data_IF_069407006327
#
_entry.id   IF_069407006327
#
_cell.length_a   1.000
_cell.length_b   1.000
_cell.length_c   1.000
_cell.angle_alpha   90.00
_cell.angle_beta   90.00
_cell.angle_gamma   90.00
#
_symmetry.space_group_name_H-M   'P 1'
#
loop_
_entity.id
_entity.type
_entity.pdbx_description
1 polymer ?
#
# COMPACT_ATOMS: atom_id res chain seq x y z
N UNK A 1 0.16 -3.39 -19.90
CA UNK A 1 0.84 -2.01 -19.50
C UNK A 1 1.04 -2.39 -17.91
N UNK A 2 2.32 -1.79 -17.05
CA UNK A 2 2.35 -2.49 -15.95
C UNK A 2 2.54 -1.38 -14.75
N UNK A 3 2.64 -0.19 -15.29
CA UNK A 3 2.52 0.92 -14.72
C UNK A 3 1.80 1.17 -13.17
N UNK A 4 0.65 0.76 -13.47
CA UNK A 4 -0.33 0.79 -11.94
C UNK A 4 0.11 -0.12 -11.16
N UNK A 5 0.03 -1.69 -11.87
CA UNK A 5 0.51 -2.93 -11.06
C UNK A 5 1.77 -2.65 -10.03
N UNK A 6 2.96 -1.80 -10.69
CA UNK A 6 4.56 -1.52 -9.71
C UNK A 6 3.50 -0.02 -8.73
N UNK A 7 2.59 0.80 -8.88
CA UNK A 7 2.12 1.94 -8.14
C UNK A 7 2.08 1.17 -6.85
N UNK A 8 0.51 -0.02 -7.16
CA UNK A 8 0.27 -0.67 -6.36
C UNK A 8 1.03 -1.91 -5.31
N UNK A 9 2.48 -2.20 -6.22
CA UNK A 9 3.34 -3.04 -5.27
C UNK A 9 4.56 -2.72 -6.04
N UNK A 10 5.48 -2.02 -5.14
CA UNK A 10 6.95 -1.80 -5.54
C UNK A 10 7.52 -3.04 -5.35
N UNK A 11 7.46 -3.95 -4.74
CA UNK A 11 7.85 -5.08 -4.44
C UNK A 11 7.52 -6.23 -5.76
N UNK A 12 6.63 -5.77 -6.69
CA UNK A 12 6.05 -6.76 -7.52
C UNK A 12 6.96 -8.05 -8.15
N UNK A 13 7.77 -7.45 -8.70
CA UNK A 13 9.09 -7.89 -9.44
C UNK A 13 9.64 -9.08 -8.25
N UNK A 14 10.15 -8.37 -7.10
CA UNK A 14 10.53 -9.07 -6.47
C UNK A 14 10.13 -10.89 -5.74
N UNK A 15 8.73 -10.03 -5.38
CA UNK A 15 7.68 -11.28 -4.97
C UNK A 15 7.21 -12.18 -6.07
N UNK A 16 6.91 -11.97 -7.32
CA UNK A 16 7.03 -12.69 -8.24
C UNK A 16 7.85 -13.58 -8.62
N UNK A 17 9.47 -12.82 -8.63
CA UNK A 17 10.60 -14.06 -8.83
C UNK A 17 10.81 -14.81 -7.78
N UNK A 18 10.33 -14.38 -6.41
CA UNK A 18 10.13 -15.46 -5.53
C UNK A 18 9.24 -16.70 -5.40
N UNK A 19 8.61 -16.64 -6.33
CA UNK A 19 6.97 -17.25 -6.20
C UNK A 19 6.07 -17.65 -5.09
N UNK A 20 6.02 -15.97 -4.87
CA UNK A 20 4.80 -15.35 -3.64
C UNK A 20 3.75 -14.62 -4.18
N UNK A 21 3.21 -15.20 -5.20
CA UNK A 21 2.28 -13.77 -6.17
C UNK A 21 1.02 -13.81 -4.93
N UNK A 22 0.26 -14.74 -4.27
CA UNK A 22 -0.34 -14.30 -3.07
C UNK A 22 0.22 -13.19 -2.12
N UNK A 23 1.32 -12.32 -2.22
CA UNK A 23 1.59 -11.87 -0.99
C UNK A 23 1.97 -10.55 -2.20
N UNK A 24 1.69 -10.15 -3.50
CA UNK A 24 1.70 -9.77 -4.45
C UNK A 24 0.53 -8.37 -3.94
N UNK A 25 0.65 -7.06 -3.73
CA UNK A 25 -0.43 -6.11 -3.58
C UNK A 25 -1.11 -5.69 -5.00
N UNK A 26 -2.40 -6.40 -5.08
CA UNK A 26 -2.77 -6.26 -6.42
C UNK A 26 -3.19 -4.85 -6.50
N UNK A 27 -3.21 -4.34 -8.12
CA UNK A 27 -3.63 -3.42 -8.59
C UNK A 27 -5.45 -4.05 -8.80
N UNK A 28 -6.37 -3.14 -8.16
CA UNK A 28 -7.85 -3.57 -8.60
C UNK A 28 -8.41 -2.61 -9.79
N UNK A 29 -7.41 -1.66 -10.27
CA UNK A 29 -8.09 -0.71 -11.25
C UNK A 29 -9.05 0.01 -11.20
N UNK A 30 -9.04 0.63 -10.00
CA UNK A 30 -10.03 1.87 -9.60
C UNK A 30 -9.78 2.88 -10.46
N UNK A 31 -8.99 3.48 -10.18
CA UNK A 31 -8.41 4.63 -11.02
C UNK A 31 -8.48 6.00 -10.25
N UNK A 32 -9.04 5.57 -9.12
CA UNK A 32 -9.19 6.48 -8.05
C UNK A 32 -8.16 7.92 -7.68
N UNK A 33 -7.04 7.15 -7.04
CA UNK A 33 -6.04 7.73 -6.29
C UNK A 33 -4.52 8.05 -7.60
N UNK A 34 -4.81 7.18 -8.74
CA UNK A 34 -3.56 7.57 -9.85
C UNK A 34 -3.86 8.20 -10.92
N UNK A 35 -4.87 8.17 -11.44
CA UNK A 35 -5.49 8.39 -12.84
C UNK A 35 -6.53 9.81 -12.45
N UNK A 36 -7.19 9.77 -11.51
CA UNK A 36 -8.17 10.74 -11.42
C UNK A 36 -7.75 12.07 -10.40
N UNK A 37 -6.31 11.58 -9.37
CA UNK A 37 -5.91 12.30 -9.28
C UNK A 37 -4.80 13.40 -10.13
N UNK A 38 -3.86 12.51 -10.70
CA UNK A 38 -3.46 13.13 -12.10
C UNK A 38 -3.64 13.82 -12.85
N UNK A 39 -5.04 13.61 -13.41
CA UNK A 39 -5.91 14.53 -14.38
C UNK A 39 -6.59 15.94 -13.86
N UNK A 40 -6.91 15.20 -11.99
CA UNK A 40 -7.40 16.44 -10.97
C UNK A 40 -6.30 17.61 -10.96
N UNK A 41 -5.18 17.39 -11.00
CA UNK A 41 -3.49 18.02 -10.70
C UNK A 41 -3.47 17.96 -9.12
N UNK A 42 -3.55 16.82 -8.37
CA UNK A 42 -3.21 16.41 -7.04
C UNK A 42 -2.25 15.30 -7.00
N UNK A 43 -1.71 15.32 -5.82
CA UNK A 43 -0.70 14.03 -6.17
C UNK A 43 -1.04 13.30 -6.10
N UNK A 44 -0.66 12.14 -7.19
CA UNK A 44 -0.61 10.88 -7.33
C UNK A 44 -0.71 9.70 -6.45
N UNK A 45 -1.50 8.77 -6.02
CA UNK A 45 -1.31 7.73 -4.76
C UNK A 45 -1.98 6.44 -5.32
N UNK A 46 -2.42 5.71 -4.29
CA UNK A 46 -2.86 4.09 -5.16
C UNK A 46 -3.59 3.74 -3.62
N UNK A 47 -5.21 3.65 -4.13
CA UNK A 47 -6.28 3.31 -3.06
C UNK A 47 -5.57 2.00 -2.00
N UNK A 48 -4.75 1.29 -3.10
CA UNK A 48 -3.90 -0.21 -2.29
C UNK A 48 -2.47 0.05 -1.59
N UNK A 49 -2.17 1.18 -2.06
CA UNK A 49 -1.06 1.30 -1.65
C UNK A 49 -0.84 2.44 -0.91
N UNK A 50 -1.33 2.98 0.43
CA UNK A 50 -1.16 3.96 0.76
C UNK A 50 0.19 4.84 1.25
N UNK A 51 1.06 4.15 0.56
CA UNK A 51 2.44 4.55 0.52
C UNK A 51 3.00 5.28 -0.48
N UNK A 52 2.46 5.10 -1.43
CA UNK A 52 2.49 5.27 -3.04
C UNK A 52 2.53 6.74 -3.01
N UNK A 53 3.82 7.72 -3.51
CA UNK A 53 3.93 9.26 -3.54
C UNK A 53 4.29 9.84 -1.84
N UNK A 54 3.80 8.92 -0.87
CA UNK A 54 4.06 9.78 0.22
C UNK A 54 5.13 8.64 1.23
N UNK A 55 6.57 8.01 0.58
CA UNK A 55 7.06 7.00 0.79
C UNK A 55 8.02 7.48 2.12
N UNK A 56 8.51 9.10 1.75
CA UNK A 56 9.16 9.91 2.90
C UNK A 56 8.43 10.59 4.07
N UNK A 57 7.59 10.27 3.76
CA UNK A 57 6.18 10.58 4.95
C UNK A 57 5.75 9.85 5.97
N UNK A 58 5.19 9.08 4.87
CA UNK A 58 4.92 7.99 6.00
C UNK A 58 5.88 6.18 6.25
N UNK A 59 6.80 7.04 6.63
CA UNK A 59 7.65 5.96 7.37
C UNK A 59 7.93 5.45 8.82
N UNK A 60 6.89 3.87 8.42
CA UNK A 60 6.44 2.41 8.87
C UNK A 60 7.73 2.18 9.84
N UNK A 61 8.17 1.85 10.82
CA UNK A 61 9.04 2.03 11.29
C UNK A 61 8.38 0.64 12.59
N UNK A 62 9.26 -0.98 12.30
CA UNK A 62 8.74 -1.92 13.48
C UNK A 62 8.90 -1.87 14.95
N UNK A 63 8.73 -2.33 15.54
CA UNK A 63 8.55 -2.25 16.74
C UNK A 63 9.45 -3.60 17.50
N UNK A 64 10.24 -3.00 17.99
CA UNK A 64 11.78 -3.69 17.92
C UNK A 64 11.83 -4.36 19.55
N UNK A 65 11.01 -4.18 20.18
CA UNK A 65 11.41 -4.52 21.61
C UNK A 65 9.84 -4.49 22.41
N UNK A 66 9.84 -5.52 23.42
CA UNK A 66 8.16 -5.75 23.91
C UNK A 66 7.71 -4.54 24.86
N UNK A 67 8.73 -3.74 25.34
CA UNK A 67 8.34 -2.31 26.04
C UNK A 67 7.71 -1.86 25.26
N UNK A 68 7.65 -1.66 23.80
CA UNK A 68 7.13 -0.79 22.76
C UNK A 68 5.96 -0.90 22.56
N UNK A 69 5.40 -1.97 22.71
CA UNK A 69 3.94 -2.84 22.46
C UNK A 69 2.89 -2.48 23.35
N UNK A 70 1.93 -1.78 22.43
CA UNK A 70 0.58 -1.35 23.18
C UNK A 70 -0.73 -2.36 22.81
N UNK A 71 -1.54 -2.84 23.35
CA UNK A 71 -2.64 -3.64 23.55
C UNK A 71 -3.72 -2.47 22.72
N UNK A 72 -4.12 -2.89 21.37
CA UNK A 72 -4.78 -2.50 20.31
C UNK A 72 -6.31 -3.11 20.25
N UNK A 73 -7.12 -2.52 20.62
CA UNK A 73 -8.46 -3.18 19.95
C UNK A 73 -9.22 -2.47 18.89
N UNK A 74 -9.31 -3.31 17.37
CA UNK A 74 -9.88 -2.64 15.99
C UNK A 74 -11.39 -3.46 16.11
N UNK A 75 -12.11 -2.27 16.36
CA UNK A 75 -13.46 -2.94 15.84
C UNK A 75 -13.94 -2.28 14.54
N UNK A 76 -14.28 -3.65 14.03
CA UNK A 76 -14.64 -3.13 12.41
C UNK A 76 -13.40 -4.33 11.45
N UNK A 77 -14.18 -5.47 10.28
CA UNK A 77 -13.18 -6.08 9.71
C UNK A 77 -13.23 -5.28 8.38
N UNK A 78 -13.59 -3.84 8.00
CA UNK A 78 -13.35 -3.89 6.72
C UNK A 78 -12.17 -3.20 6.40
N UNK A 79 -12.04 -2.61 5.15
CA UNK A 79 -10.48 -2.35 4.64
C UNK A 79 -9.24 -1.56 5.21
N UNK A 80 -10.42 -0.42 6.04
CA UNK A 80 -9.64 0.61 7.59
C UNK A 80 -9.27 -0.15 8.64
N UNK A 81 -9.92 -0.88 9.10
CA UNK A 81 -9.72 -1.82 9.99
C UNK A 81 -8.58 -3.30 9.67
N UNK A 82 -8.16 -3.40 8.85
CA UNK A 82 -7.41 -4.62 8.07
C UNK A 82 -6.13 -4.17 7.80
N UNK A 83 -5.60 -2.91 7.22
CA UNK A 83 -4.99 -2.39 6.83
C UNK A 83 -4.26 -1.91 7.64
#
# INVERSE_FOLDING_TARGET
SMARPFLADPEFVAKAAAGTPAAINTCIACNQACLDHIFGGKMTSCLVNPRACHETELVIAPVETAAQRNRIAVVGAGPAGLA
#
